data_IF_338908549238
#
_entry.id   IF_338908549238
#
_cell.length_a   1.000
_cell.length_b   1.000
_cell.length_c   1.000
_cell.angle_alpha   90.00
_cell.angle_beta   90.00
_cell.angle_gamma   90.00
#
_symmetry.space_group_name_H-M   'P 1'
#
loop_
_entity.id
_entity.type
_entity.pdbx_description
1 polymer ?
#
# COMPACT_ATOMS: atom_id res chain seq x y z
N UNK A 1 -1.46 -3.24 -21.02
CA UNK A 1 -1.25 -3.67 -19.64
C UNK A 1 -1.57 -2.15 -18.65
N UNK A 2 -1.99 -2.38 -17.41
CA UNK A 2 -2.05 -0.94 -16.32
C UNK A 2 -0.83 -0.67 -15.72
N UNK A 3 -0.37 0.07 -15.28
CA UNK A 3 0.64 0.25 -14.70
C UNK A 3 0.08 1.18 -13.37
N UNK A 4 0.24 0.69 -12.27
CA UNK A 4 -0.30 1.86 -10.63
C UNK A 4 0.85 1.97 -9.85
N UNK A 5 1.58 2.83 -9.82
CA UNK A 5 2.34 3.22 -8.77
C UNK A 5 1.56 3.69 -7.39
N UNK A 6 1.87 3.41 -6.74
CA UNK A 6 1.17 3.16 -5.35
C UNK A 6 1.88 4.12 -3.96
N UNK A 7 1.58 5.31 -4.29
CA UNK A 7 1.95 6.49 -3.33
C UNK A 7 0.52 6.79 -2.30
N UNK A 8 0.86 7.75 -1.28
CA UNK A 8 0.10 7.82 -0.19
C UNK A 8 -0.74 7.01 0.55
N UNK A 9 -0.18 5.73 0.87
CA UNK A 9 -1.22 4.84 1.63
C UNK A 9 -1.44 5.27 2.59
N UNK A 10 -0.49 6.37 3.53
CA UNK A 10 -1.31 6.77 4.54
C UNK A 10 -2.35 7.94 4.79
N UNK A 11 -2.73 8.23 3.27
CA UNK A 11 -4.25 8.77 2.56
C UNK A 11 -5.87 7.94 2.23
N UNK A 12 -5.23 7.07 2.89
CA UNK A 12 -6.32 5.99 2.33
C UNK A 12 -7.39 5.90 3.59
N UNK A 13 -8.51 5.83 2.84
CA UNK A 13 -9.80 5.68 3.94
C UNK A 13 -10.46 4.44 3.93
N UNK A 14 -11.23 3.87 4.66
CA UNK A 14 -11.77 2.89 4.84
C UNK A 14 -12.97 2.38 3.47
N UNK A 15 -13.84 3.77 3.00
CA UNK A 15 -14.53 4.02 1.68
C UNK A 15 -13.92 3.57 0.73
N UNK A 16 -12.40 4.13 0.39
CA UNK A 16 -11.96 4.17 -1.19
C UNK A 16 -11.36 3.30 -0.51
N UNK A 17 -10.82 2.25 0.43
CA UNK A 17 -9.94 0.89 0.28
C UNK A 17 -10.93 0.02 -0.55
N UNK A 18 -10.37 -0.60 -1.74
CA UNK A 18 -11.23 -1.83 -2.53
C UNK A 18 -11.24 -3.18 -1.64
N UNK A 19 -10.42 -3.70 -0.79
CA UNK A 19 -10.01 -4.72 -0.20
C UNK A 19 -10.39 -5.11 1.11
N UNK A 20 -11.48 -4.47 2.13
CA UNK A 20 -11.66 -4.36 3.33
C UNK A 20 -11.34 -5.95 3.47
N UNK A 21 -12.07 -7.18 2.91
CA UNK A 21 -12.21 -8.41 3.22
C UNK A 21 -10.64 -9.39 3.57
N UNK A 22 -9.84 -8.44 2.89
CA UNK A 22 -8.44 -8.80 2.91
C UNK A 22 -8.03 -8.01 3.86
N UNK A 23 -7.65 -7.07 4.51
CA UNK A 23 -7.83 -6.76 5.86
C UNK A 23 -8.26 -7.15 7.46
N UNK A 24 -9.64 -7.02 7.20
CA UNK A 24 -10.61 -7.97 7.88
C UNK A 24 -10.12 -9.37 8.49
N UNK A 25 -9.27 -10.39 7.32
CA UNK A 25 -9.18 -11.51 7.49
C UNK A 25 -7.22 -11.49 8.42
N UNK A 26 -7.27 -10.12 8.08
CA UNK A 26 -5.58 -10.18 8.59
C UNK A 26 -6.14 -9.21 10.15
N UNK A 27 -6.92 -9.15 10.72
CA UNK A 27 -7.12 -8.30 11.72
C UNK A 27 -7.12 -6.83 11.99
N UNK A 28 -6.87 -6.09 10.96
CA UNK A 28 -6.51 -4.66 10.49
C UNK A 28 -7.53 -3.97 10.13
N UNK A 29 -8.62 -4.37 10.01
CA UNK A 29 -10.42 -3.75 9.91
C UNK A 29 -10.91 -3.88 10.04
N UNK A 30 -10.96 -4.39 11.26
CA UNK A 30 -12.17 -4.86 11.84
C UNK A 30 -13.26 -3.73 12.03
N UNK A 31 -13.03 -2.75 12.56
CA UNK A 31 -13.48 -1.32 13.05
C UNK A 31 -12.59 -0.07 11.73
N UNK A 32 -13.34 0.98 11.87
CA UNK A 32 -12.73 2.28 11.26
C UNK A 32 -11.53 2.75 12.15
N UNK A 33 -11.57 2.25 13.43
CA UNK A 33 -10.54 3.01 14.05
C UNK A 33 -9.05 2.03 14.05
N UNK A 34 -9.57 0.63 13.94
CA UNK A 34 -8.02 -0.09 13.50
C UNK A 34 -7.93 0.20 12.19
N UNK A 35 -8.51 0.46 11.15
CA UNK A 35 -8.00 0.84 9.46
C UNK A 35 -7.19 2.09 9.69
N UNK A 36 -7.55 2.69 10.66
CA UNK A 36 -7.01 4.43 10.49
C UNK A 36 -5.90 3.90 10.98
N UNK A 37 -5.92 3.14 12.83
CA UNK A 37 -4.53 3.10 12.78
C UNK A 37 -3.42 2.04 11.96
N UNK A 38 -3.92 0.94 11.31
CA UNK A 38 -2.99 0.66 10.44
C UNK A 38 -2.66 1.44 9.35
N UNK A 39 -3.43 2.25 8.87
CA UNK A 39 -2.74 2.92 7.81
C UNK A 39 -1.92 4.47 8.33
N UNK A 40 -2.16 4.61 9.59
CA UNK A 40 -1.28 5.45 10.16
C UNK A 40 0.13 5.37 9.94
N UNK A 41 0.07 3.90 10.45
CA UNK A 41 1.31 3.27 10.70
C UNK A 41 2.23 3.85 8.96
N UNK A 42 1.18 3.01 7.73
CA UNK A 42 2.39 3.37 6.59
C UNK A 42 3.16 4.64 6.22
N UNK A 43 2.76 5.96 7.30
CA UNK A 43 3.48 7.18 7.16
C UNK A 43 5.02 6.88 7.98
N UNK A 44 5.15 5.77 8.41
CA UNK A 44 6.62 5.81 9.20
C UNK A 44 6.94 5.39 8.32
N UNK A 45 7.05 5.12 7.45
CA UNK A 45 7.71 4.50 6.19
C UNK A 45 8.65 5.63 5.46
N UNK A 46 8.19 6.79 5.42
CA UNK A 46 8.88 7.92 5.05
C UNK A 46 8.89 9.40 5.93
N UNK A 47 8.67 8.88 7.17
CA UNK A 47 8.63 10.37 8.03
C UNK A 47 9.91 10.97 8.37
N UNK A 48 10.10 12.27 8.58
CA UNK A 48 11.65 12.89 8.97
C UNK A 48 11.52 12.63 10.05
N UNK A 49 13.02 11.64 10.14
CA UNK A 49 13.89 11.46 11.91
C UNK A 49 14.47 13.12 12.17
N UNK A 50 13.89 13.50 13.25
CA UNK A 50 14.64 14.94 13.79
C UNK A 50 16.32 14.25 13.97
N UNK A 51 17.21 14.69 13.31
CA UNK A 51 18.74 14.29 12.48
C UNK A 51 19.39 14.94 14.00
N UNK A 52 18.56 15.87 14.90
CA UNK A 52 19.46 17.07 16.05
C UNK A 52 19.07 16.15 17.09
N UNK A 53 18.70 14.88 17.61
CA UNK A 53 18.29 14.17 18.71
C UNK A 53 19.10 12.98 18.47
N UNK A 54 20.49 12.80 18.25
CA UNK A 54 21.32 11.77 18.25
C UNK A 54 21.85 10.44 18.72
N UNK A 55 21.01 10.07 20.03
CA UNK A 55 21.06 8.76 20.43
C UNK A 55 21.24 7.60 19.71
N UNK A 56 22.03 6.68 20.01
CA UNK A 56 22.21 5.37 18.94
C UNK A 56 20.61 4.58 18.94
N UNK A 57 19.99 4.87 20.32
CA UNK A 57 19.26 4.15 20.61
C UNK A 57 17.66 4.51 19.97
N UNK A 58 17.32 6.06 19.45
CA UNK A 58 16.75 6.73 18.96
C UNK A 58 16.72 6.37 17.60
N UNK A 59 17.83 5.92 16.90
CA UNK A 59 18.07 5.92 15.21
C UNK A 59 18.13 4.30 15.63
N UNK A 60 18.30 3.62 16.11
CA UNK A 60 17.98 1.88 15.98
C UNK A 60 16.23 2.04 16.09
N UNK A 61 15.38 2.60 17.06
CA UNK A 61 13.39 2.51 17.05
C UNK A 61 13.69 3.03 15.80
N UNK A 62 13.67 3.96 15.43
CA UNK A 62 13.53 4.99 13.77
C UNK A 62 13.82 3.90 12.55
N UNK A 63 14.85 3.51 12.40
CA UNK A 63 14.75 2.06 11.63
C UNK A 63 14.18 0.98 11.82
N UNK A 64 13.23 0.81 12.75
CA UNK A 64 12.29 -0.43 13.07
C UNK A 64 11.03 0.12 12.80
N UNK A 65 10.37 1.59 13.27
CA UNK A 65 9.54 2.10 13.20
C UNK A 65 9.30 2.12 11.50
N UNK A 66 10.81 2.75 10.19
CA UNK A 66 10.51 2.77 8.69
C UNK A 66 10.35 1.24 8.14
N UNK A 67 10.73 0.11 9.13
CA UNK A 67 10.52 -1.05 8.71
C UNK A 67 9.09 -1.32 8.88
N UNK A 68 8.46 -1.23 9.36
CA UNK A 68 6.68 -1.36 9.88
C UNK A 68 6.35 -0.27 9.17
N UNK A 69 6.37 0.68 8.75
CA UNK A 69 5.60 1.39 8.09
C UNK A 69 5.98 1.03 6.56
N UNK A 70 6.95 -0.01 6.04
CA UNK A 70 7.24 -0.49 4.74
C UNK A 70 6.41 -1.62 4.55
N UNK A 71 5.76 -2.20 5.79
CA UNK A 71 5.59 -3.40 5.90
C UNK A 71 3.81 -2.98 5.24
N UNK A 72 3.16 -2.38 6.12
CA UNK A 72 1.85 -1.79 6.29
C UNK A 72 1.72 -1.05 4.69
N UNK A 73 2.41 -0.76 3.90
CA UNK A 73 2.33 -0.25 2.72
C UNK A 73 2.44 -1.06 1.91
N UNK A 74 3.24 -2.35 1.81
CA UNK A 74 3.31 -3.69 1.52
C UNK A 74 1.84 -4.36 1.50
N UNK A 75 1.55 -4.45 2.75
CA UNK A 75 0.04 -5.47 3.39
C UNK A 75 -1.03 -4.64 2.15
N UNK A 76 -1.30 -3.14 2.20
CA UNK A 76 -2.12 -2.39 1.49
C UNK A 76 -2.21 -2.79 -0.19
N UNK A 77 -0.85 -3.02 -0.34
CA UNK A 77 -0.80 -3.08 -1.79
C UNK A 77 -1.26 -4.63 -2.40
N UNK A 78 -0.50 -5.63 -1.46
CA UNK A 78 -0.92 -6.85 -1.46
C UNK A 78 -2.42 -7.10 -1.86
N UNK A 79 -3.02 -6.31 -0.67
CA UNK A 79 -4.64 -6.87 -0.78
C UNK A 79 -5.33 -6.11 -1.76
N UNK A 80 -4.49 -4.96 -2.53
CA UNK A 80 -5.39 -4.30 -4.02
C UNK A 80 -4.61 -5.54 -5.22
N UNK A 81 -4.11 -5.52 -5.11
CA UNK A 81 -3.53 -7.03 -6.09
C UNK A 81 -4.44 -8.25 -5.59
N UNK A 82 -4.62 -8.59 -4.59
CA UNK A 82 -5.66 -9.47 -4.52
C UNK A 82 -6.77 -9.48 -5.14
N UNK A 83 -7.67 -8.00 -4.86
CA UNK A 83 -8.77 -7.69 -5.53
C UNK A 83 -8.53 -8.05 -6.70
N UNK A 84 -7.79 -7.46 -7.43
CA UNK A 84 -7.69 -7.11 -9.07
C UNK A 84 -7.31 -8.66 -9.56
N UNK A 85 -7.09 -9.62 -8.87
CA UNK A 85 -7.21 -11.28 -9.12
C UNK A 85 -8.27 -11.83 -8.94
N UNK A 86 -8.87 -11.49 -8.11
CA UNK A 86 -10.26 -11.88 -7.76
C UNK A 86 -11.65 -11.48 -8.43
N UNK A 87 -11.86 -9.84 -8.20
CA UNK A 87 -12.93 -9.50 -8.68
C UNK A 87 -12.60 -8.91 -10.34
N UNK A 88 -11.62 -8.59 -10.74
CA UNK A 88 -11.35 -8.31 -11.88
C UNK A 88 -11.19 -9.33 -12.61
N UNK A 89 -10.63 -10.55 -12.27
CA UNK A 89 -9.85 -11.37 -12.57
C UNK A 89 -8.75 -11.27 -14.04
N UNK A 90 -8.03 -10.70 -13.09
CA UNK A 90 -6.44 -10.62 -13.54
C UNK A 90 -5.43 -11.29 -12.65
N UNK A 91 -5.26 -12.48 -13.05
CA UNK A 91 -4.86 -13.42 -12.33
C UNK A 91 -2.95 -13.21 -12.40
N UNK A 92 -2.43 -12.21 -14.02
CA UNK A 92 -1.04 -12.18 -13.72
C UNK A 92 -1.03 -10.93 -13.34
N UNK A 93 -1.94 -10.04 -11.86
CA UNK A 93 -1.98 -8.91 -12.05
C UNK A 93 -0.95 -9.36 -10.88
N UNK A 94 0.30 -8.26 -10.47
CA UNK A 94 1.62 -8.77 -9.31
C UNK A 94 1.97 -6.89 -8.97
N UNK A 95 2.78 -7.35 -8.51
CA UNK A 95 3.70 -6.47 -7.40
C UNK A 95 4.95 -6.36 -7.75
N UNK A 96 5.49 -5.17 -8.33
CA UNK A 96 6.94 -5.24 -9.33
C UNK A 96 7.86 -3.99 -8.23
N UNK A 97 9.34 -4.25 -8.37
CA UNK A 97 9.89 -3.01 -8.22
C UNK A 97 10.10 -2.40 -9.77
N UNK A 98 9.96 -0.99 -9.69
CA UNK A 98 10.22 -0.48 -10.89
C UNK A 98 11.62 0.33 -11.26
N UNK A 99 12.23 0.78 -9.73
CA UNK A 99 13.87 1.30 -9.41
C UNK A 99 14.29 1.10 -8.24
N UNK A 100 15.62 0.88 -8.30
CA UNK A 100 16.53 0.80 -7.20
C UNK A 100 15.96 1.48 -6.16
N UNK A 101 16.18 0.61 -5.12
CA UNK A 101 15.82 1.04 -3.61
C UNK A 101 16.50 2.29 -2.79
N UNK A 102 17.80 2.39 -3.71
CA UNK A 102 18.58 3.26 -3.04
C UNK A 102 18.27 4.82 -3.66
N UNK A 103 17.45 4.81 -4.86
CA UNK A 103 16.71 6.42 -5.54
C UNK A 103 15.87 6.48 -4.48
N UNK A 104 14.55 5.38 -4.26
CA UNK A 104 13.52 5.69 -3.35
C UNK A 104 13.19 4.74 -2.98
N UNK A 105 12.37 4.67 -1.34
CA UNK A 105 12.09 3.77 -0.54
C UNK A 105 10.68 3.31 -1.60
N UNK A 106 10.03 4.13 -2.20
CA UNK A 106 8.89 4.13 -2.37
C UNK A 106 8.78 3.30 -4.30
N UNK A 107 9.54 2.27 -4.18
CA UNK A 107 9.90 1.67 -5.66
C UNK A 107 9.17 0.55 -6.39
N UNK A 108 8.01 0.78 -6.04
CA UNK A 108 7.13 -0.29 -5.80
C UNK A 108 5.85 -0.17 -6.82
N UNK A 109 5.27 -0.78 -7.74
CA UNK A 109 4.61 -0.80 -8.74
C UNK A 109 3.53 -2.23 -8.68
N UNK A 110 1.98 -1.89 -9.04
CA UNK A 110 1.06 -2.54 -9.11
C UNK A 110 1.02 -3.00 -11.11
N UNK A 111 1.44 -3.83 -11.30
CA UNK A 111 1.41 -4.01 -12.88
C UNK A 111 0.01 -5.02 -12.79
N UNK A 112 -0.89 -5.33 -14.20
CA UNK A 112 -2.20 -5.56 -14.25
C UNK A 112 -1.87 -5.96 -15.97
N UNK A 113 -1.79 -7.25 -16.66
CA UNK A 113 -2.03 -6.93 -17.87
C UNK A 113 -3.33 -7.15 -18.20
N UNK A 114 -3.66 -6.54 -19.61
CA UNK A 114 -4.91 -6.28 -19.98
C UNK A 114 -5.22 -7.59 -21.02
N UNK A 115 -5.98 -8.63 -20.50
CA UNK A 115 -6.50 -9.18 -21.48
C UNK A 115 -7.73 -8.84 -22.64
N UNK A 116 -7.09 -9.29 -23.94
CA UNK A 116 -8.24 -8.99 -25.29
C UNK A 116 -9.67 -9.78 -24.52
N UNK A 117 -10.30 -9.46 -24.05
CA UNK A 117 -11.94 -10.19 -24.17
C UNK A 117 -12.71 -9.54 -23.15
N UNK A 118 -12.28 -9.08 -21.94
CA UNK A 118 -12.97 -8.10 -20.70
C UNK A 118 -13.98 -7.07 -20.85
N UNK A 119 -15.01 -7.24 -21.23
CA UNK A 119 -15.90 -6.14 -20.89
C UNK A 119 -16.21 -4.96 -20.17
N UNK A 120 -15.78 -4.13 -20.61
CA UNK A 120 -15.45 -2.25 -20.01
C UNK A 120 -16.90 -2.18 -19.31
N UNK A 121 -16.57 -2.44 -18.02
CA UNK A 121 -17.34 -1.96 -16.65
C UNK A 121 -16.05 -1.50 -15.79
N UNK A 122 -16.12 0.07 -16.20
CA UNK A 122 -15.06 0.65 -15.39
C UNK A 122 -16.00 1.92 -14.54
N UNK A 123 -16.22 1.00 -13.13
CA UNK A 123 -16.29 2.09 -12.35
C UNK A 123 -15.09 3.02 -11.70
N UNK A 124 -15.06 4.17 -12.25
CA UNK A 124 -13.80 4.74 -11.95
C UNK A 124 -13.38 4.11 -10.15
N UNK A 125 -12.58 3.42 -10.15
CA UNK A 125 -11.83 2.92 -8.82
C UNK A 125 -10.60 4.41 -8.85
N UNK A 126 -11.27 5.16 -8.20
CA UNK A 126 -10.32 6.30 -7.63
C UNK A 126 -9.71 5.83 -6.41
N UNK A 127 -8.58 5.30 -6.41
CA UNK A 127 -7.30 5.09 -5.77
C UNK A 127 -6.72 6.27 -5.47
N UNK A 128 -6.97 5.89 -4.00
CA UNK A 128 -6.72 7.24 -2.23
C UNK A 128 -6.06 8.71 -3.00
N UNK A 129 -6.18 9.18 -3.89
CA UNK A 129 -5.85 10.60 -4.45
C UNK A 129 -6.60 11.75 -4.04
N UNK A 130 -7.30 11.40 -3.10
CA UNK A 130 -8.15 13.06 -3.45
C UNK A 130 -7.10 14.04 -2.78
#
# INVERSE_FOLDING_TARGET
>A
MVCVATCCHHRCDIHSYVNRPFLEGLGLCDSAQDFAQFVSTAGWAVGGFNRSDSTLARRVHDLEKRKVGMMAKRILDLGRVAWLRQELQLPDATLMDYISKAVTPENMVIVAPVRSGVSRSWKCLAWCCG
#
